data_IF_560842380657
#
_entry.id   IF_560842380657
#
_cell.length_a   1.000
_cell.length_b   1.000
_cell.length_c   1.000
_cell.angle_alpha   90.00
_cell.angle_beta   90.00
_cell.angle_gamma   90.00
#
_symmetry.space_group_name_H-M   'P 1'
#
loop_
_entity.id
_entity.type
_entity.pdbx_description
1 polymer ?
#
# COMPACT_ATOMS: atom_id res chain seq x y z
N UNK A 1 -5.12 15.30 -24.19
CA UNK A 1 -5.87 15.35 -23.14
C UNK A 1 -5.57 15.10 -21.56
N UNK A 2 -5.21 16.40 -21.14
CA UNK A 2 -4.39 17.36 -19.78
C UNK A 2 -3.93 16.11 -19.06
N UNK A 3 -2.43 15.98 -19.27
CA UNK A 3 -1.67 15.59 -18.20
C UNK A 3 -1.19 16.63 -16.97
N UNK A 4 -2.75 16.28 -15.90
CA UNK A 4 -2.25 17.41 -15.18
C UNK A 4 -0.93 17.06 -13.88
N UNK A 5 -0.33 18.32 -14.44
CA UNK A 5 1.29 18.11 -13.71
C UNK A 5 0.89 18.94 -12.08
N UNK A 6 1.15 17.38 -11.49
CA UNK A 6 1.29 17.80 -9.69
C UNK A 6 2.27 18.88 -9.66
N UNK A 7 1.98 20.57 -9.24
CA UNK A 7 2.74 21.41 -8.47
C UNK A 7 3.66 20.60 -7.54
N UNK A 8 5.21 20.47 -7.84
CA UNK A 8 6.06 20.39 -7.14
C UNK A 8 6.76 22.08 -7.50
N UNK A 9 6.40 22.25 -6.44
CA UNK A 9 7.06 23.92 -5.69
C UNK A 9 7.83 24.04 -5.39
N UNK A 10 8.92 24.56 -6.34
CA UNK A 10 10.65 24.31 -7.13
C UNK A 10 10.88 25.20 -5.73
N UNK A 11 11.19 24.44 -4.83
CA UNK A 11 12.63 25.06 -3.64
C UNK A 11 14.32 24.28 -4.52
N UNK A 12 14.70 24.79 -5.64
CA UNK A 12 16.26 25.04 -5.84
C UNK A 12 16.86 23.78 -5.02
N UNK A 13 16.97 22.41 -5.62
CA UNK A 13 18.07 21.90 -5.63
C UNK A 13 17.58 19.97 -6.29
N UNK A 14 17.55 20.26 -8.03
CA UNK A 14 17.15 19.32 -8.71
C UNK A 14 18.46 18.11 -8.80
N UNK A 15 18.07 17.13 -7.56
CA UNK A 15 18.66 16.00 -7.66
C UNK A 15 17.35 15.21 -8.35
N UNK A 16 17.64 14.61 -9.82
CA UNK A 16 16.66 14.01 -11.02
C UNK A 16 16.53 12.85 -10.20
N UNK A 17 16.09 12.39 -9.07
CA UNK A 17 15.45 10.97 -8.78
C UNK A 17 14.27 10.82 -7.96
N UNK A 18 13.68 9.84 -9.10
CA UNK A 18 12.27 9.98 -8.37
C UNK A 18 11.59 9.66 -6.91
N UNK A 19 10.72 10.30 -6.28
CA UNK A 19 11.27 10.71 -5.20
C UNK A 19 10.35 9.21 -4.72
N UNK A 20 10.49 8.48 -3.53
CA UNK A 20 9.44 7.39 -3.07
C UNK A 20 8.41 7.78 -2.38
N UNK A 21 8.42 8.86 -2.04
CA UNK A 21 7.35 9.67 -1.08
C UNK A 21 6.41 10.52 -1.99
N UNK A 22 5.31 11.36 -1.45
CA UNK A 22 4.85 11.84 -1.92
C UNK A 22 5.05 13.27 -1.33
N UNK A 23 4.98 14.34 -1.39
CA UNK A 23 5.59 15.72 -0.78
C UNK A 23 4.84 15.68 0.96
N UNK A 24 3.69 15.77 0.81
CA UNK A 24 2.71 15.86 2.14
C UNK A 24 2.07 14.39 1.54
N UNK A 25 2.65 13.26 2.63
CA UNK A 25 2.24 12.03 3.10
C UNK A 25 0.60 12.09 3.83
N UNK A 26 1.05 12.79 4.75
CA UNK A 26 -0.77 12.81 5.76
C UNK A 26 -1.45 13.55 4.90
N UNK A 27 -1.73 14.76 4.08
CA UNK A 27 -2.28 15.30 3.58
C UNK A 27 -2.74 14.27 2.28
N UNK A 28 -2.19 13.62 1.75
CA UNK A 28 -2.59 12.44 1.01
C UNK A 28 -3.07 11.28 1.30
N UNK A 29 -2.56 10.92 2.84
CA UNK A 29 -3.75 10.21 3.24
C UNK A 29 -4.76 10.14 4.23
N UNK A 30 -5.44 11.47 4.33
CA UNK A 30 -6.52 12.01 4.62
C UNK A 30 -7.71 12.36 4.01
N UNK A 31 -6.98 12.90 2.52
CA UNK A 31 -7.85 13.27 1.38
C UNK A 31 -8.07 11.92 0.73
N UNK A 32 -7.07 11.50 0.30
CA UNK A 32 -6.93 10.77 -1.38
C UNK A 32 -8.27 9.55 -0.67
N UNK A 33 -9.22 9.30 -2.20
CA UNK A 33 -10.88 8.15 -1.80
C UNK A 33 -9.71 6.87 -1.48
N UNK A 34 -9.00 6.28 -2.20
CA UNK A 34 -8.22 4.96 -2.00
C UNK A 34 -8.04 4.44 -0.11
N UNK A 35 -7.19 5.60 -0.10
CA UNK A 35 -6.82 5.60 1.57
C UNK A 35 -8.13 5.85 2.36
N UNK A 36 -9.16 6.54 2.14
CA UNK A 36 -10.21 6.81 3.16
C UNK A 36 -11.27 5.83 3.16
N UNK A 37 -11.16 5.28 1.78
CA UNK A 37 -11.75 4.10 2.02
C UNK A 37 -11.40 2.92 2.92
N UNK A 38 -10.50 2.75 2.40
CA UNK A 38 -9.36 1.07 3.64
C UNK A 38 -8.59 1.32 4.76
N UNK A 39 -9.09 3.05 5.17
CA UNK A 39 -8.60 3.28 6.73
C UNK A 39 -9.86 2.98 7.92
N UNK A 40 -10.94 2.12 7.16
CA UNK A 40 -12.09 1.74 8.17
C UNK A 40 -11.81 -0.18 8.06
N UNK A 41 -12.68 -0.52 9.08
CA UNK A 41 -12.65 -2.06 9.03
C UNK A 41 -13.65 -2.43 8.09
N UNK A 42 -12.58 -3.56 7.58
CA UNK A 42 -13.28 -4.30 6.39
C UNK A 42 -12.67 -5.58 6.37
N UNK A 43 -13.53 -6.71 5.06
CA UNK A 43 -12.94 -7.90 5.20
C UNK A 43 -11.90 -8.11 4.19
N UNK A 44 -10.88 -8.57 5.01
CA UNK A 44 -9.79 -8.92 4.15
C UNK A 44 -9.73 -10.41 4.04
N UNK A 45 -9.17 -11.13 2.80
CA UNK A 45 -8.99 -12.19 3.08
C UNK A 45 -7.50 -13.04 2.15
N UNK A 46 -7.76 -13.59 2.71
CA UNK A 46 -5.79 -14.48 2.34
C UNK A 46 -5.43 -14.68 1.05
N UNK A 47 -4.57 -14.32 -0.15
CA UNK A 47 -5.00 -14.59 -1.21
C UNK A 47 -3.27 -15.55 -1.40
N UNK A 48 -2.38 -16.01 -0.67
CA UNK A 48 -1.43 -16.61 -0.72
C UNK A 48 -1.92 -18.28 -1.37
N UNK A 49 -1.36 -18.33 -2.55
CA UNK A 49 -1.32 -20.03 -2.59
C UNK A 49 -2.61 -20.61 -3.27
N UNK A 50 -3.53 -19.80 -3.72
CA UNK A 50 -5.06 -20.10 -3.82
C UNK A 50 -5.53 -21.53 -5.20
N UNK A 51 -4.03 -21.82 -5.34
CA UNK A 51 -3.58 -23.45 -5.87
C UNK A 51 -3.90 -24.18 -5.38
N UNK A 52 -3.54 -24.23 -4.02
CA UNK A 52 -3.39 -25.05 -3.08
C UNK A 52 -4.61 -25.76 -2.30
N UNK A 53 -4.10 -26.91 -1.69
CA UNK A 53 -5.41 -27.64 -1.38
C UNK A 53 -5.67 -25.88 0.43
N UNK A 54 -6.73 -26.40 0.87
CA UNK A 54 -7.15 -25.34 2.04
C UNK A 54 -5.94 -25.66 3.00
N UNK A 55 -6.10 -27.02 3.55
CA UNK A 55 -5.28 -27.10 4.85
C UNK A 55 -3.88 -26.84 4.61
N UNK A 56 -3.03 -26.72 3.29
CA UNK A 56 -1.41 -26.56 2.81
C UNK A 56 -1.71 -24.64 3.24
N UNK A 57 -2.72 -23.80 2.47
CA UNK A 57 -2.67 -22.76 2.89
C UNK A 57 -2.76 -22.38 4.21
N UNK A 58 -3.44 -23.10 5.27
CA UNK A 58 -3.93 -22.76 6.34
C UNK A 58 -2.36 -22.89 7.27
N UNK A 59 -1.48 -23.74 7.37
CA UNK A 59 -0.27 -23.81 8.14
C UNK A 59 0.54 -22.85 7.51
N UNK A 60 0.27 -22.40 6.02
CA UNK A 60 1.88 -21.65 5.23
C UNK A 60 1.18 -20.41 6.07
N UNK A 61 -0.64 -19.79 6.04
CA UNK A 61 -0.65 -18.82 6.53
C UNK A 61 -0.28 -18.28 7.62
N UNK A 62 -0.29 -19.28 8.79
CA UNK A 62 -0.03 -19.69 9.91
C UNK A 62 1.73 -19.16 10.38
N UNK A 63 2.34 -19.84 9.54
CA UNK A 63 3.81 -19.48 9.27
C UNK A 63 4.29 -18.59 9.11
N UNK A 64 3.78 -17.99 7.98
CA UNK A 64 3.58 -16.13 7.04
C UNK A 64 3.58 -15.34 8.51
N UNK A 65 2.31 -15.56 9.48
CA UNK A 65 1.90 -14.78 10.55
C UNK A 65 3.17 -14.74 11.83
N UNK A 66 3.34 -15.77 11.86
CA UNK A 66 5.01 -16.39 13.11
C UNK A 66 6.12 -15.46 12.57
N UNK A 67 6.42 -15.39 11.11
CA UNK A 67 7.61 -14.28 10.64
C UNK A 67 7.72 -13.12 10.44
N UNK A 68 6.38 -12.71 10.49
CA UNK A 68 5.25 -11.47 10.25
C UNK A 68 5.05 -10.93 9.23
N UNK A 69 5.35 -12.02 8.28
CA UNK A 69 5.66 -11.53 6.46
C UNK A 69 3.76 -11.59 6.20
N UNK A 70 2.52 -11.60 7.17
CA UNK A 70 1.52 -11.41 6.96
C UNK A 70 0.96 -11.49 8.76
N UNK A 71 -0.15 -10.57 8.42
CA UNK A 71 -1.01 -10.25 9.67
C UNK A 71 -0.41 -8.54 10.61
N UNK A 72 0.60 -7.76 9.84
CA UNK A 72 0.25 -6.60 10.41
C UNK A 72 -0.78 -5.47 9.70
#
# INVERSE_FOLDING_TARGET
FIADTVNCEAGDKFTFTMPRVVPDQRATFENDELFRKLSRESEVKYTGFRDRPLDERQIRFQADVREGHAGD
#
